data_IF_321441012088
#
_entry.id   IF_321441012088
#
_cell.length_a   1.000
_cell.length_b   1.000
_cell.length_c   1.000
_cell.angle_alpha   90.00
_cell.angle_beta   90.00
_cell.angle_gamma   90.00
#
_symmetry.space_group_name_H-M   'P 1'
#
loop_
_entity.id
_entity.type
_entity.pdbx_description
1 polymer ?
#
# COMPACT_ATOMS: atom_id res chain seq x y z
N UNK A 1 -11.88 15.73 -5.76
CA UNK A 1 -11.21 14.53 -5.30
C UNK A 1 -12.11 13.96 -4.45
N UNK A 2 -12.93 12.83 -4.14
CA UNK A 2 -13.65 12.10 -3.31
C UNK A 2 -13.07 11.44 -1.93
N UNK A 3 -13.07 11.48 -1.08
CA UNK A 3 -12.82 10.60 -0.26
C UNK A 3 -12.83 9.51 -0.46
N UNK A 4 -13.70 8.67 -1.30
CA UNK A 4 -13.25 7.22 -1.87
C UNK A 4 -11.82 6.71 -2.24
N UNK A 5 -11.18 7.90 -3.14
CA UNK A 5 -9.85 7.66 -3.65
C UNK A 5 -8.81 7.44 -2.93
N UNK A 6 -9.25 8.39 -1.68
CA UNK A 6 -8.20 8.01 -0.48
C UNK A 6 -8.49 7.02 0.34
N UNK A 7 -9.58 6.45 0.67
CA UNK A 7 -10.07 5.79 1.16
C UNK A 7 -9.53 4.37 0.68
N UNK A 8 -9.40 4.14 -0.59
CA UNK A 8 -9.50 3.23 -1.49
C UNK A 8 -7.69 2.73 -1.54
N UNK A 9 -6.64 3.65 -1.92
CA UNK A 9 -5.56 4.15 -1.14
C UNK A 9 -5.31 3.27 0.08
N UNK A 10 -5.53 3.58 0.75
CA UNK A 10 -5.37 3.06 2.40
C UNK A 10 -5.42 1.95 2.74
N UNK A 11 -6.92 1.22 2.12
CA UNK A 11 -7.03 0.08 2.38
C UNK A 11 -6.27 -0.70 1.39
N UNK A 12 -5.59 -0.59 0.18
CA UNK A 12 -4.99 -1.24 -1.01
C UNK A 12 -3.51 -1.72 -0.19
N UNK A 13 -3.24 -0.05 0.96
CA UNK A 13 -1.98 -0.56 1.75
C UNK A 13 -2.05 -1.35 2.89
N UNK A 14 -3.50 -1.55 3.40
CA UNK A 14 -3.53 -2.77 4.31
C UNK A 14 -4.07 -3.88 3.80
N UNK A 15 -4.45 -4.37 2.52
CA UNK A 15 -4.32 -5.18 1.76
C UNK A 15 -2.96 -5.61 1.37
N UNK A 16 -1.91 -4.86 0.81
CA UNK A 16 -0.66 -5.45 0.84
C UNK A 16 0.04 -5.80 2.37
N UNK A 17 -0.07 -5.50 3.05
CA UNK A 17 -0.08 -5.51 4.09
C UNK A 17 0.07 -7.04 4.77
N UNK A 18 -1.08 -7.38 4.65
CA UNK A 18 -1.74 -8.87 4.81
C UNK A 18 -1.07 -9.34 3.58
N UNK A 19 -0.94 -9.37 3.00
CA UNK A 19 -0.53 -10.68 1.73
C UNK A 19 0.82 -10.91 1.84
N UNK A 20 1.73 -9.65 2.35
CA UNK A 20 2.82 -9.96 2.78
C UNK A 20 3.10 -10.81 4.08
N UNK A 21 2.53 -10.49 4.65
CA UNK A 21 2.50 -10.87 6.14
C UNK A 21 2.27 -12.42 6.24
N UNK A 22 0.72 -12.92 4.81
CA UNK A 22 0.93 -14.18 4.59
C UNK A 22 1.86 -14.55 3.67
N UNK A 23 2.53 -14.10 2.79
CA UNK A 23 3.88 -14.89 1.88
C UNK A 23 4.57 -15.14 2.84
N UNK A 24 5.11 -14.20 3.87
CA UNK A 24 6.62 -14.65 4.94
C UNK A 24 5.58 -15.96 5.35
N UNK A 25 4.73 -16.42 6.22
CA UNK A 25 4.31 -17.66 6.90
C UNK A 25 4.50 -18.56 5.96
N UNK A 26 3.98 -18.12 4.61
CA UNK A 26 3.80 -19.48 3.46
C UNK A 26 5.35 -19.67 2.58
N UNK A 27 5.62 -20.85 2.41
CA UNK A 27 6.40 -21.36 1.38
C UNK A 27 5.65 -21.24 -0.34
N UNK A 28 4.42 -21.02 -0.22
CA UNK A 28 4.08 -20.87 -1.73
C UNK A 28 4.06 -20.04 -2.69
N UNK A 29 5.01 -20.00 -3.87
CA UNK A 29 5.06 -19.12 -5.23
C UNK A 29 3.91 -18.24 -5.07
N UNK A 30 2.74 -18.69 -4.90
CA UNK A 30 1.12 -17.60 -5.32
C UNK A 30 1.04 -16.87 -4.45
N UNK A 31 1.15 -17.26 -3.02
CA UNK A 31 1.40 -15.91 -1.80
C UNK A 31 2.00 -14.35 -2.10
N UNK A 32 3.50 -15.01 -2.61
CA UNK A 32 4.60 -14.09 -3.13
C UNK A 32 3.98 -13.08 -4.64
N UNK A 33 3.60 -13.92 -4.90
CA UNK A 33 3.09 -13.00 -6.50
C UNK A 33 1.63 -12.13 -6.18
N UNK A 34 1.21 -12.69 -5.15
CA UNK A 34 -0.19 -11.78 -4.43
C UNK A 34 0.01 -10.69 -3.95
N UNK A 35 1.24 -11.17 -3.39
CA UNK A 35 1.90 -10.08 -2.30
C UNK A 35 2.54 -8.69 -3.23
N UNK A 36 3.33 -9.43 -4.02
CA UNK A 36 3.52 -8.58 -5.50
C UNK A 36 2.46 -7.70 -6.30
N UNK A 37 1.41 -8.60 -6.43
CA UNK A 37 0.45 -7.49 -6.72
C UNK A 37 0.19 -6.26 -6.25
N UNK A 38 -0.74 -6.95 -4.79
CA UNK A 38 -1.03 -5.91 -4.20
C UNK A 38 -0.10 -4.65 -3.66
N UNK A 39 1.46 -4.70 -3.79
CA UNK A 39 1.85 -3.33 -3.07
C UNK A 39 2.29 -3.14 -4.73
N UNK A 40 2.21 -3.51 -5.74
CA UNK A 40 2.36 -2.87 -6.82
C UNK A 40 0.62 -1.46 -7.16
N UNK A 41 0.01 -1.98 -6.63
CA UNK A 41 -1.65 -1.53 -6.44
C UNK A 41 -1.25 -0.38 -5.65
N UNK A 42 -1.26 -0.65 -4.63
CA UNK A 42 -1.03 0.06 -3.43
C UNK A 42 -0.02 1.28 -3.87
N UNK A 43 1.06 1.45 -4.26
CA UNK A 43 2.05 1.92 -4.86
C UNK A 43 1.24 3.19 -5.98
N UNK A 44 0.39 2.18 -7.13
CA UNK A 44 -0.26 3.01 -8.04
C UNK A 44 -0.92 3.83 -7.37
N UNK A 45 -1.78 3.27 -6.56
CA UNK A 45 -2.63 4.82 -5.71
C UNK A 45 -2.48 5.49 -5.18
N UNK A 46 -1.45 5.70 -4.15
CA UNK A 46 -0.79 6.54 -3.43
C UNK A 46 0.32 7.75 -4.74
N UNK A 47 0.39 7.12 -5.87
CA UNK A 47 0.76 8.11 -6.76
C UNK A 47 0.28 8.56 -7.36
N UNK A 48 -0.92 8.12 -7.69
CA UNK A 48 -2.17 8.97 -8.63
C UNK A 48 -3.11 9.77 -7.12
N UNK A 49 -3.06 9.53 -5.79
CA UNK A 49 -3.09 10.88 -4.60
C UNK A 49 -2.57 12.14 -4.75
N UNK A 50 -1.44 11.78 -4.80
CA UNK A 50 -0.12 12.97 -5.03
C UNK A 50 -0.12 13.50 -6.26
N UNK A 51 0.13 12.90 -7.30
CA UNK A 51 0.13 13.75 -8.52
C UNK A 51 -1.49 14.65 -8.78
N UNK A 52 -2.32 13.77 -8.61
CA UNK A 52 -3.52 14.62 -8.43
C UNK A 52 -4.15 15.47 -7.19
N UNK A 53 -3.13 16.36 -6.86
CA UNK A 53 -2.71 16.90 -5.59
C UNK A 53 -3.81 16.76 -4.66
N UNK A 54 -4.18 15.89 -4.05
CA UNK A 54 -4.75 15.34 -2.91
C UNK A 54 -4.57 16.85 -1.93
N UNK A 55 -5.68 17.33 -1.90
CA UNK A 55 -5.82 18.80 -0.85
C UNK A 55 -6.50 18.45 0.11
N UNK A 56 -6.00 17.33 1.11
CA UNK A 56 -6.84 16.63 2.02
C UNK A 56 -6.36 17.78 3.34
N UNK A 57 -7.59 17.24 4.39
CA UNK A 57 -6.97 18.08 6.10
C UNK A 57 -5.77 17.75 6.31
N UNK A 58 -5.10 17.97 7.23
CA UNK A 58 -3.91 17.48 8.18
C UNK A 58 -3.44 15.87 8.87
N UNK A 59 -4.79 15.89 9.16
CA UNK A 59 -4.88 14.27 9.14
C UNK A 59 -4.50 13.21 8.29
N UNK A 60 -5.71 13.57 7.16
CA UNK A 60 -5.63 12.94 5.83
C UNK A 60 -4.23 12.53 5.33
N UNK A 61 -3.37 14.06 5.27
CA UNK A 61 -1.75 14.20 4.98
C UNK A 61 -1.01 13.55 6.15
N UNK A 62 -1.24 13.09 7.32
CA UNK A 62 -0.63 12.60 7.99
C UNK A 62 -1.15 10.75 7.89
N UNK A 63 -2.07 10.10 7.43
CA UNK A 63 -2.37 9.19 7.12
C UNK A 63 -1.83 8.54 5.80
N UNK A 64 -1.99 9.75 5.22
CA UNK A 64 -1.11 9.26 3.36
C UNK A 64 0.11 9.32 3.84
N UNK A 65 0.82 9.90 4.65
CA UNK A 65 2.38 9.58 4.93
C UNK A 65 2.46 8.66 5.30
N UNK A 66 1.88 8.12 6.58
CA UNK A 66 2.18 6.76 7.23
C UNK A 66 1.72 5.72 6.04
N UNK A 67 0.67 6.01 5.35
CA UNK A 67 0.66 4.83 4.68
C UNK A 67 1.46 4.42 3.28
N UNK A 68 2.72 5.60 3.50
CA UNK A 68 4.02 5.74 2.02
C UNK A 68 5.06 5.01 3.16
N UNK A 69 4.82 4.97 4.03
CA UNK A 69 6.25 4.62 5.04
C UNK A 69 5.79 3.45 4.96
N UNK A 70 4.86 2.54 5.76
CA UNK A 70 4.61 1.23 5.73
C UNK A 70 4.40 0.82 4.22
N UNK A 71 4.13 1.09 3.00
CA UNK A 71 4.24 0.73 1.86
C UNK A 71 5.95 0.71 1.46
N UNK A 72 6.68 1.60 1.76
CA UNK A 72 8.33 1.44 1.66
C UNK A 72 9.08 0.45 2.35
N UNK A 73 8.66 0.22 3.68
CA UNK A 73 8.91 -0.96 4.75
C UNK A 73 8.10 -2.95 4.16
N UNK A 74 7.09 -3.08 3.45
CA UNK A 74 6.65 -3.62 2.95
C UNK A 74 7.26 -4.26 1.90
N UNK A 75 7.54 -3.25 1.02
CA UNK A 75 8.60 -3.58 -0.12
C UNK A 75 9.72 -3.98 -0.38
N UNK A 76 10.71 -3.58 1.25
CA UNK A 76 11.83 -3.98 2.00
C UNK A 76 12.09 -5.09 2.53
N UNK A 77 10.55 -5.30 2.91
CA UNK A 77 10.20 -6.75 3.46
C UNK A 77 10.18 -7.77 2.47
N UNK A 78 9.15 -7.34 1.27
CA UNK A 78 9.24 -8.67 0.09
C UNK A 78 10.38 -8.58 -1.02
N UNK A 79 11.28 -7.57 -0.80
CA UNK A 79 12.73 -8.14 -1.39
C UNK A 79 13.69 -8.59 -0.67
N UNK A 80 13.42 -8.95 0.49
CA UNK A 80 14.66 -9.88 1.73
C UNK A 80 13.54 -11.12 1.92
N UNK A 81 12.68 -11.37 1.07
CA UNK A 81 12.51 -12.91 1.05
C UNK A 81 12.68 -13.70 -0.40
#
# INVERSE_FOLDING_TARGET
MTNQQFQEAINSVHDAERAVLDAQGNTDPEHYQQAQQHLFRAQKLLNELEHNHHSGNEEETRQLQHARELLKHLLEAQNSI
#
